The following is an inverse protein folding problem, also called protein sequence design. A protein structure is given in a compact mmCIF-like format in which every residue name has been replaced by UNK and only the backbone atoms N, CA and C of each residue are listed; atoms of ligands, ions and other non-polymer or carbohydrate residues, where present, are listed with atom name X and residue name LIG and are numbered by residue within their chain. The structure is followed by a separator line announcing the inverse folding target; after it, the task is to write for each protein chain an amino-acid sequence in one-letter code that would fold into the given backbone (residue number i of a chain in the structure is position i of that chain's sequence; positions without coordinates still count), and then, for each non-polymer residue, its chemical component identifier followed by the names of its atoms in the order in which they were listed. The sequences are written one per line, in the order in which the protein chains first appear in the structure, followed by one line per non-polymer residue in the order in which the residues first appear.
data_IF_952508098722
#
_entry.id   IF_952508098722
#
_cell.length_a   1.000
_cell.length_b   1.000
_cell.length_c   1.000
_cell.angle_alpha   90.00
_cell.angle_beta   90.00
_cell.angle_gamma   90.00
#
_symmetry.space_group_name_H-M   'P 1'
#
loop_
_entity.id
_entity.type
_entity.pdbx_description
1 polymer ?
#
# COMPACT_ATOMS: atom_id res chain seq x y z
N UNK A 1 -17.90 11.30 -4.57
CA UNK A 1 -16.54 11.33 -3.86
C UNK A 1 -15.45 12.27 -4.76
N UNK A 2 -15.02 13.34 -4.76
CA UNK A 2 -14.12 13.44 -5.62
C UNK A 2 -12.87 12.83 -5.40
N UNK A 3 -12.03 12.93 -6.20
CA UNK A 3 -10.54 12.16 -6.66
C UNK A 3 -9.65 12.55 -5.41
N UNK A 4 -8.62 11.79 -4.17
CA UNK A 4 -7.82 12.28 -3.85
C UNK A 4 -6.66 13.06 -4.18
N UNK A 5 -6.21 13.67 -3.27
CA UNK A 5 -4.94 14.41 -3.87
C UNK A 5 -3.77 13.53 -3.51
N UNK A 6 -2.44 13.51 -4.71
CA UNK A 6 -1.38 12.78 -4.34
C UNK A 6 -0.31 12.98 -3.53
N UNK A 7 0.07 12.95 -2.77
CA UNK A 7 0.89 12.67 -1.73
C UNK A 7 2.22 12.37 -2.30
N UNK A 8 3.23 13.48 -2.28
CA UNK A 8 4.49 13.36 -2.28
C UNK A 8 5.55 12.92 -1.36
N UNK A 9 6.31 11.56 -0.92
CA UNK A 9 7.34 12.14 -0.06
C UNK A 9 8.15 13.07 -0.21
N UNK A 10 8.50 14.01 0.41
CA UNK A 10 9.29 15.76 0.25
C UNK A 10 10.90 15.07 0.42
N UNK A 11 11.40 14.39 0.73
CA UNK A 11 12.72 14.28 1.28
C UNK A 11 13.39 12.92 -0.39
N UNK A 12 12.37 12.38 -0.90
CA UNK A 12 12.57 11.63 -2.36
C UNK A 12 12.99 12.37 -3.27
N UNK A 13 14.28 13.27 -3.25
CA UNK A 13 14.80 14.17 -4.18
C UNK A 13 15.36 13.53 -4.82
N UNK A 14 15.59 13.65 -6.42
CA UNK A 14 16.88 13.22 -7.71
C UNK A 14 17.91 12.93 -6.94
N UNK A 15 18.00 11.41 -7.18
CA UNK A 15 19.30 10.88 -6.83
C UNK A 15 19.06 9.96 -5.01
N UNK A 16 17.90 9.85 -4.30
CA UNK A 16 18.10 9.54 -3.18
C UNK A 16 17.63 8.04 -3.19
N UNK A 17 18.13 7.17 -2.45
CA UNK A 17 18.30 6.08 -2.69
C UNK A 17 17.63 5.34 -1.89
N UNK A 18 16.56 4.14 -2.30
CA UNK A 18 15.52 3.90 -1.71
C UNK A 18 16.34 2.58 -0.24
N UNK A 19 16.17 2.63 0.51
CA UNK A 19 16.81 1.39 1.37
C UNK A 19 16.56 -0.11 0.47
N UNK A 20 17.69 -0.80 0.66
CA UNK A 20 17.46 -1.90 0.04
C UNK A 20 16.43 -2.58 0.84
N UNK A 21 16.14 -3.39 -0.23
CA UNK A 21 14.96 -4.39 -0.21
C UNK A 21 15.19 -4.95 0.97
N UNK A 22 14.14 -5.54 2.05
CA UNK A 22 14.38 -6.32 3.46
C UNK A 22 15.50 -6.00 4.46
N UNK A 23 15.99 -4.85 3.93
CA UNK A 23 17.09 -4.61 4.77
C UNK A 23 16.24 -3.47 6.43
N UNK A 24 16.67 -3.63 7.51
CA UNK A 24 16.41 -2.89 8.49
C UNK A 24 16.36 -1.47 8.42
N UNK A 25 16.97 -1.04 7.46
CA UNK A 25 16.94 0.25 6.93
C UNK A 25 15.83 0.91 6.14
N UNK A 26 15.29 -0.14 5.55
CA UNK A 26 13.94 -0.36 4.99
C UNK A 26 12.63 0.09 5.41
N UNK A 27 12.79 -1.31 6.80
CA UNK A 27 11.93 -1.09 8.11
C UNK A 27 12.29 0.34 8.85
N UNK A 28 13.31 0.83 8.85
CA UNK A 28 12.95 2.08 9.78
C UNK A 28 12.27 3.12 8.71
N UNK A 29 12.83 3.18 7.43
CA UNK A 29 12.28 4.29 6.52
C UNK A 29 10.75 4.08 6.45
N UNK A 30 10.48 3.35 6.36
CA UNK A 30 9.07 2.81 5.78
C UNK A 30 8.13 3.40 6.90
N UNK A 31 8.71 2.21 8.28
CA UNK A 31 7.79 2.83 9.61
C UNK A 31 8.49 4.34 10.26
N UNK A 32 9.10 5.15 9.60
CA UNK A 32 9.28 6.40 9.79
C UNK A 32 8.29 7.51 8.71
N UNK A 33 8.11 7.09 7.67
CA UNK A 33 6.95 7.90 7.20
C UNK A 33 6.03 8.96 7.46
N UNK A 34 6.05 10.06 7.24
CA UNK A 34 4.83 10.54 7.62
C UNK A 34 4.11 11.46 6.15
N UNK A 35 2.85 11.62 6.66
CA UNK A 35 2.05 12.40 5.98
C UNK A 35 1.99 14.12 5.96
N UNK A 36 1.26 14.73 5.21
CA UNK A 36 1.96 16.21 5.39
C UNK A 36 1.53 16.56 6.95
N UNK A 37 0.38 16.14 6.96
CA UNK A 37 -0.12 16.36 8.47
C UNK A 37 0.13 15.82 9.56
N UNK A 38 1.56 15.06 9.27
CA UNK A 38 2.41 14.86 10.95
C UNK A 38 2.25 13.19 11.23
N UNK A 39 0.59 12.98 10.00
CA UNK A 39 0.12 11.30 10.45
C UNK A 39 1.33 10.48 9.97
N UNK A 40 1.54 9.17 10.78
CA UNK A 40 2.20 7.82 10.06
C UNK A 40 1.78 7.26 9.13
N UNK A 41 2.13 7.36 8.11
CA UNK A 41 1.83 6.46 6.22
C UNK A 41 1.68 5.26 6.55
N UNK A 42 2.47 4.56 7.12
CA UNK A 42 2.47 3.22 7.58
C UNK A 42 1.44 3.04 8.07
N UNK A 43 1.21 3.70 9.34
CA UNK A 43 -0.34 3.24 10.37
C UNK A 43 -1.34 4.00 9.64
N UNK A 44 -1.41 5.29 8.94
CA UNK A 44 -2.48 5.34 8.24
C UNK A 44 -2.77 3.80 7.05
N UNK A 45 -1.87 3.91 6.32
CA UNK A 45 -2.02 2.41 5.43
C UNK A 45 -2.38 1.10 6.55
N UNK A 46 -2.11 0.86 7.47
CA UNK A 46 -3.02 -0.58 7.60
C UNK A 46 -4.45 0.15 8.48
N UNK A 47 -4.67 1.52 9.25
CA UNK A 47 -5.82 1.81 9.77
C UNK A 47 -6.66 2.15 7.88
N UNK A 48 -6.42 1.96 6.88
CA UNK A 48 -7.39 2.10 6.15
C UNK A 48 -7.74 0.54 5.35
N UNK A 49 -6.48 -0.30 5.14
CA UNK A 49 -6.77 -2.00 4.96
C UNK A 49 -7.86 -2.31 4.51
N UNK A 50 -8.60 -3.10 3.02
CA UNK A 50 -9.37 -3.81 3.31
C UNK A 50 -9.13 -4.80 4.15
N UNK A 51 -10.31 -5.54 4.57
CA UNK A 51 -10.67 -6.57 5.31
C UNK A 51 -10.52 -7.87 4.57
N UNK A 52 -10.89 -7.60 2.88
CA UNK A 52 -10.81 -8.33 1.83
C UNK A 52 -9.84 -9.17 1.31
N UNK A 53 -8.48 -7.86 1.89
CA UNK A 53 -7.17 -8.71 1.50
C UNK A 53 -6.72 -9.19 3.09
N UNK A 54 -6.93 -8.98 4.38
CA UNK A 54 -6.88 -9.60 5.20
C UNK A 54 -6.79 -11.28 5.41
N UNK A 55 -8.22 -10.79 4.78
CA UNK A 55 -8.95 -12.30 5.01
C UNK A 55 -8.28 -13.45 3.93
N UNK A 56 -8.03 -12.54 3.01
CA UNK A 56 -7.26 -13.26 1.49
C UNK A 56 -6.30 -13.91 1.69
N UNK A 57 -4.98 -13.22 2.37
CA UNK A 57 -3.86 -13.50 2.69
C UNK A 57 -4.10 -14.80 3.73
N UNK A 58 -4.73 -14.70 5.02
CA UNK A 58 -4.93 -15.14 6.36
C UNK A 58 -5.86 -16.48 5.54
N UNK A 59 -6.13 -16.58 4.97
CA UNK A 59 -6.88 -18.32 4.28
C UNK A 59 -6.57 -18.90 3.72
N UNK A 60 -4.84 -18.22 3.19
CA UNK A 60 -3.51 -19.35 2.92
C UNK A 60 -2.65 -19.30 3.96
N UNK A 61 -2.06 -18.31 4.58
CA UNK A 61 -1.30 -18.92 5.28
C UNK A 61 -1.40 -19.49 7.12
N UNK A 62 -2.84 -19.51 7.11
CA UNK A 62 -3.59 -19.87 8.61
C UNK A 62 -4.88 -21.14 8.41
N UNK A 63 -4.45 -21.79 7.58
CA UNK A 63 -5.86 -23.14 6.95
C UNK A 63 -5.92 -23.69 8.44
N UNK A 64 -7.70 -24.09 8.69
CA UNK A 64 -8.16 -24.18 9.81
C UNK A 64 -7.90 -23.59 11.15
N UNK A 65 -7.30 -21.79 10.77
CA UNK A 65 -7.30 -21.49 12.13
C UNK A 65 -8.44 -20.35 12.64
N UNK A 66 -8.84 -19.90 13.65
CA UNK A 66 -9.89 -18.70 13.87
C UNK A 66 -8.94 -17.74 14.02
N UNK A 67 -9.67 -16.05 13.06
CA UNK A 67 -8.40 -15.23 13.10
C UNK A 67 -8.34 -14.48 14.66
N UNK A 68 -7.53 -14.44 15.11
CA UNK A 68 -7.11 -13.73 16.33
C UNK A 68 -6.99 -12.34 15.85
N UNK A 69 -7.55 -11.12 16.71
CA UNK A 69 -6.78 -9.90 16.42
C UNK A 69 -5.94 -9.55 16.66
N UNK A 70 -4.69 -10.18 16.93
CA UNK A 70 -3.18 -9.99 16.87
C UNK A 70 -2.92 -10.17 15.81
N UNK A 71 -3.34 -12.11 14.75
CA UNK A 71 -2.52 -11.82 13.69
C UNK A 71 -3.64 -11.25 12.66
N UNK A 72 -4.55 -11.07 12.83
CA UNK A 72 -4.96 -10.05 11.64
C UNK A 72 -4.26 -8.72 11.74
N UNK A 73 -4.50 -7.84 12.71
CA UNK A 73 -3.06 -6.91 12.91
C UNK A 73 -1.94 -7.13 11.99
N UNK A 74 -1.10 -8.47 12.33
CA UNK A 74 0.25 -8.64 12.15
C UNK A 74 0.07 -8.33 10.63
N UNK A 75 -1.14 -9.54 9.61
CA UNK A 75 -1.00 -9.33 8.50
C UNK A 75 -1.30 -7.80 7.82
N UNK A 76 -1.91 -7.43 8.74
CA UNK A 76 -2.43 -5.89 8.12
C UNK A 76 -0.98 -5.17 8.10
N UNK A 77 -0.31 -4.86 8.97
CA UNK A 77 1.24 -4.50 9.36
C UNK A 77 1.45 -5.12 8.02
N UNK A 78 1.79 -6.36 7.69
CA UNK A 78 2.84 -6.86 6.68
C UNK A 78 2.50 -6.73 5.17
N UNK A 79 1.10 -6.61 5.37
CA UNK A 79 0.49 -6.50 3.98
C UNK A 79 0.77 -4.83 3.57
N UNK A 80 0.20 -3.93 4.46
CA UNK A 80 0.94 -2.67 4.16
C UNK A 80 2.23 -2.10 4.08
N UNK A 81 3.13 -3.10 4.57
CA UNK A 81 4.71 -3.10 4.60
C UNK A 81 4.99 -3.35 3.50
N UNK A 82 4.72 -4.63 2.43
CA UNK A 82 4.80 -4.62 1.39
C UNK A 82 4.10 -3.96 0.29
N UNK A 83 3.21 -2.91 0.56
CA UNK A 83 2.93 -2.32 -0.27
C UNK A 83 3.27 -0.87 -0.59
N UNK A 84 4.34 -0.60 0.40
CA UNK A 84 4.74 0.58 0.53
C UNK A 84 6.27 0.39 0.05
N UNK A 85 6.73 -0.66 0.52
CA UNK A 85 8.19 -1.41 -0.26
C UNK A 85 8.50 -1.97 -1.88
N UNK A 86 7.41 -2.20 -2.28
CA UNK A 86 6.90 -2.90 -3.89
C UNK A 86 6.30 -1.47 -4.42
N UNK A 87 6.84 -0.53 -4.61
CA UNK A 87 6.14 0.69 -5.17
C UNK A 87 5.75 0.22 -6.81
N UNK A 88 4.36 -0.01 -7.03
CA UNK A 88 4.21 -0.06 -8.93
C UNK A 88 2.84 1.13 -9.08
N UNK A 89 2.87 1.87 -10.28
CA UNK A 89 1.70 2.33 -10.20
C UNK A 89 0.61 1.47 -10.65
N UNK A 90 -0.77 1.99 -9.94
CA UNK A 90 -1.87 0.85 -9.94
C UNK A 90 -3.04 1.02 -11.49
N UNK A 91 -2.28 1.95 -11.91
CA UNK A 91 -3.29 2.25 -13.25
C UNK A 91 -2.30 1.48 -14.18
N UNK A 92 -1.29 1.56 -14.58
CA UNK A 92 0.06 1.57 -15.48
C UNK A 92 0.92 -0.07 -15.39
N UNK A 93 1.21 0.20 -13.88
CA UNK A 93 2.29 -0.70 -14.03
C UNK A 93 3.49 -0.05 -14.02
N UNK A 94 3.25 1.34 -13.89
CA UNK A 94 4.98 1.93 -14.05
C UNK A 94 5.81 1.50 -13.10
N UNK A 95 7.31 1.07 -12.55
CA UNK A 95 7.77 0.85 -11.47
C UNK A 95 9.06 1.28 -11.97
N UNK A 96 9.71 2.08 -12.93
CA UNK A 96 11.25 2.13 -12.99
C UNK A 96 11.70 3.13 -12.67
N UNK A 97 10.95 4.57 -12.06
CA UNK A 97 11.62 5.53 -11.46
C UNK A 97 10.53 5.42 -9.70
N UNK A 98 11.45 4.33 -8.90
CA UNK A 98 10.14 4.85 -7.35
C UNK A 98 10.09 5.52 -7.00
N UNK A 99 10.96 6.55 -6.74
CA UNK A 99 10.95 8.04 -6.44
C UNK A 99 10.28 8.76 -7.01
N UNK A 100 9.60 8.52 -8.16
CA UNK A 100 8.67 9.28 -8.54
C UNK A 100 7.12 9.05 -8.51
N UNK A 101 6.84 8.02 -7.82
CA UNK A 101 5.73 7.49 -7.89
C UNK A 101 5.16 8.07 -6.48
N UNK A 102 3.63 8.74 -6.55
CA UNK A 102 3.24 9.42 -5.50
C UNK A 102 2.43 8.47 -4.83
N UNK A 103 1.75 8.49 -3.53
CA UNK A 103 0.64 7.56 -3.05
C UNK A 103 -0.62 8.42 -2.75
N UNK A 104 -1.55 7.54 -3.17
CA UNK A 104 -2.75 8.44 -1.98
C UNK A 104 -3.02 9.21 -1.08
N UNK A 105 -2.87 10.34 -0.97
CA UNK A 105 -3.31 11.07 0.34
C UNK A 105 -4.19 10.81 1.48
N UNK A 106 -5.59 10.10 0.93
CA UNK A 106 -5.97 9.55 1.62
C UNK A 106 -6.13 8.67 2.31
N UNK A 107 -6.17 7.11 1.92
CA UNK A 107 -5.68 6.08 2.40
C UNK A 107 -4.60 5.47 1.97
N UNK A 108 -3.26 5.69 1.87
CA UNK A 108 -2.39 5.62 1.51
C UNK A 108 -2.16 4.45 1.57
N UNK A 109 -2.40 3.54 0.60
CA UNK A 109 -2.64 2.34 -0.17
C UNK A 109 -2.31 2.12 -1.41
N UNK A 110 -2.16 2.95 -2.48
CA UNK A 110 -2.34 3.08 -3.78
C UNK A 110 -0.97 4.13 -4.46
N UNK A 111 -0.39 3.75 -5.11
CA UNK A 111 0.49 4.56 -5.64
C UNK A 111 0.10 4.84 -7.41
N UNK A 112 0.93 5.89 -7.32
CA UNK A 112 0.17 6.33 -8.88
C UNK A 112 1.42 7.14 -9.49
N UNK A 113 1.89 7.07 -10.19
CA UNK A 113 3.34 8.01 -11.37
C UNK A 113 2.65 9.41 -11.41
N UNK A 114 1.59 9.19 -11.60
CA UNK A 114 0.90 10.73 -11.88
C UNK A 114 -0.57 10.64 -11.94
N UNK A 115 -1.27 12.73 -11.90
CA UNK A 115 -1.94 12.27 -11.32
C UNK A 115 -3.66 11.80 -12.51
N UNK A 116 -3.24 12.10 -13.56
CA UNK A 116 -3.89 11.33 -14.91
C UNK A 116 -4.20 9.98 -14.25
N UNK A 117 -2.94 9.23 -13.65
CA UNK A 117 -3.44 7.54 -13.60
C UNK A 117 -4.17 7.24 -12.20
N UNK A 118 -3.96 8.29 -11.63
CA UNK A 118 -4.76 8.44 -10.39
C UNK A 118 -6.85 8.66 -10.69
N UNK A 119 -6.84 9.90 -11.42
CA UNK A 119 -8.19 9.98 -11.97
C UNK A 119 -8.72 8.80 -12.86
N UNK A 120 -7.97 7.53 -13.76
CA UNK A 120 -8.21 7.02 -14.42
C UNK A 120 -8.77 5.62 -13.56
N UNK A 121 -7.64 5.19 -12.80
CA UNK A 121 -7.92 4.23 -11.54
C UNK A 121 -9.15 4.74 -10.47
N UNK A 122 -9.36 5.79 -10.65
CA UNK A 122 -10.48 5.96 -9.63
C UNK A 122 -11.80 5.52 -9.42
N UNK A 123 -12.36 5.40 -10.78
CA UNK A 123 -13.67 4.31 -10.85
C UNK A 123 -13.58 3.25 -10.54
N UNK A 124 -12.96 2.52 -9.90
CA UNK A 124 -12.58 1.20 -8.78
C UNK A 124 -11.43 1.53 -7.48
N UNK A 125 -10.83 2.35 -7.74
CA UNK A 125 -10.32 2.87 -6.32
C UNK A 125 -11.41 3.57 -5.11
N UNK A 126 -11.69 4.29 -5.45
CA UNK A 126 -13.35 4.70 -5.07
C UNK A 126 -14.14 3.72 -4.11
N UNK A 127 -13.91 2.42 -4.17
CA UNK A 127 -14.70 1.56 -3.73
C UNK A 127 -13.78 1.46 -2.75
N UNK A 128 -12.75 1.38 -2.31
CA UNK A 128 -11.92 0.74 -1.47
C UNK A 128 -11.31 1.56 -0.91
N UNK A 129 -11.31 2.94 -1.18
CA UNK A 129 -10.57 3.96 -0.40
C UNK A 129 -10.71 4.43 0.59
N UNK A 130 -10.40 4.34 1.60
CA UNK A 130 -10.75 4.59 3.20
C UNK A 130 -11.91 3.85 3.55
N UNK A 131 -11.91 2.40 2.97
CA UNK A 131 -13.44 1.20 3.35
C UNK A 131 -12.97 0.21 3.45
N UNK A 132 -13.05 0.04 4.76
CA UNK A 132 -12.56 -1.51 5.27
C UNK A 132 -13.25 -2.31 5.34
N UNK A 133 -14.58 -2.29 4.60
CA UNK A 133 -15.37 -3.48 3.89
C UNK A 133 -15.17 -3.03 2.13
N UNK A 134 -14.55 -2.30 1.60
CA UNK A 134 -14.06 -2.28 0.18
C UNK A 134 -13.21 -3.56 -0.13
N UNK A 135 -13.78 -3.69 -1.78
CA UNK A 135 -13.46 -5.14 -2.96
C UNK A 135 -11.73 -5.24 -2.22
N UNK A 136 -11.83 -6.60 -2.52
CA UNK A 136 -10.02 -6.77 -2.51
C UNK A 136 -9.26 -6.18 -3.72
N UNK A 137 -7.74 -6.07 -3.48
CA UNK A 137 -6.95 -5.20 -4.80
C UNK A 137 -6.83 -6.70 -6.16
N UNK A 138 -7.42 -6.14 -7.19
CA UNK A 138 -6.94 -6.98 -8.17
C UNK A 138 -5.85 -6.14 -9.25
N UNK A 139 -5.69 -5.16 -9.01
CA UNK A 139 -4.37 -4.40 -9.98
C UNK A 139 -3.21 -4.53 -9.48
N UNK A 140 -2.31 -3.60 -10.51
CA UNK A 140 -0.77 -4.05 -10.06
C UNK A 140 -0.15 -4.16 -8.72
N UNK A 141 -1.22 -3.63 -7.84
CA UNK A 141 -0.35 -3.83 -6.72
C UNK A 141 -1.30 -5.10 -5.60
N UNK A 142 -1.97 -5.79 -6.37
CA UNK A 142 -2.50 -6.85 -5.71
C UNK A 142 -1.55 -7.50 -5.24
N UNK A 143 -2.02 -8.23 -4.18
CA UNK A 143 -1.16 -9.59 -3.07
C UNK A 143 -1.01 -10.70 -4.33
N UNK A 144 0.17 -10.90 -4.72
CA UNK A 144 0.40 -12.04 -5.38
C UNK A 144 0.41 -13.36 -4.10
N UNK A 145 0.39 -14.47 -4.47
CA UNK A 145 0.88 -15.39 -3.62
C UNK A 145 1.18 -16.56 -4.04
N UNK A 146 2.84 -16.65 -4.18
CA UNK A 146 3.44 -17.91 -4.70
C UNK A 146 3.56 -18.64 -3.68
N UNK A 147 3.05 -20.08 -4.48
CA UNK A 147 3.41 -21.40 -4.09
C UNK A 147 4.79 -21.70 -4.74
N UNK A 148 5.41 -21.82 -4.08
CA UNK A 148 6.99 -21.84 -4.21
C UNK A 148 6.91 -23.88 -3.98
N UNK A 149 7.04 -24.35 -5.29
CA UNK A 149 6.99 -26.14 -5.90
C UNK A 149 8.32 -26.47 -5.10
#
# INVERSE_FOLDING_TARGET
MSVPELYKIPHEVPGFQIPPHGSPMQVQYITSLKMGNGENMFLKGVNNLPIKDIEKVFNVTSEGEEPTQEKVTHLAQMLTFNLLANRICEQCGDKRDLTKLSICGSCALAWYCSKECQERHWATHKLRCCKKDGPLNTGYQAIAMVKMK
#
